data_IF_993348285221
#
_entry.id   IF_993348285221
#
_cell.length_a   1.000
_cell.length_b   1.000
_cell.length_c   1.000
_cell.angle_alpha   90.00
_cell.angle_beta   90.00
_cell.angle_gamma   90.00
#
_symmetry.space_group_name_H-M   'P 1'
#
loop_
_entity.id
_entity.type
_entity.pdbx_description
1 polymer ?
#
# COMPACT_ATOMS: atom_id res chain seq x y z
N UNK A 1 -5.94 11.51 6.07
CA UNK A 1 -6.32 10.68 6.87
C UNK A 1 -6.81 8.91 5.99
N UNK A 2 -6.36 8.07 5.86
CA UNK A 2 -7.04 6.38 5.33
C UNK A 2 -8.26 6.55 5.88
N UNK A 3 -9.13 6.11 4.95
CA UNK A 3 -10.67 5.62 5.64
C UNK A 3 -10.64 4.26 4.37
N UNK A 4 -11.61 3.10 4.63
CA UNK A 4 -11.70 2.16 4.10
C UNK A 4 -13.28 1.78 3.86
N UNK A 5 -14.00 2.51 3.60
CA UNK A 5 -15.86 2.01 4.00
C UNK A 5 -15.71 0.87 3.05
N UNK A 6 -15.55 0.65 1.80
CA UNK A 6 -15.79 -0.52 1.01
C UNK A 6 -15.28 -1.97 1.69
N UNK A 7 -13.81 -1.95 2.23
CA UNK A 7 -13.76 -2.38 3.05
C UNK A 7 -14.59 -2.95 3.86
N UNK A 8 -15.31 -2.17 5.00
CA UNK A 8 -15.85 -2.60 5.65
C UNK A 8 -17.21 -3.37 5.33
N UNK A 9 -17.93 -2.87 4.46
CA UNK A 9 -19.23 -3.07 3.62
C UNK A 9 -19.23 -4.52 3.23
N UNK A 10 -17.88 -4.63 2.22
CA UNK A 10 -17.26 -6.07 2.09
C UNK A 10 -17.25 -7.23 2.88
N UNK A 11 -17.03 -7.11 3.92
CA UNK A 11 -16.68 -8.21 5.08
C UNK A 11 -17.85 -9.08 4.99
N UNK A 12 -17.09 -10.35 5.31
CA UNK A 12 -18.43 -11.74 5.24
C UNK A 12 -18.82 -12.16 3.82
N UNK A 13 -18.62 -10.95 2.71
CA UNK A 13 -19.31 -11.67 1.33
C UNK A 13 -17.57 -12.08 0.69
N UNK A 14 -18.28 -12.85 -0.42
CA UNK A 14 -17.29 -13.86 -1.19
C UNK A 14 -16.26 -13.38 -1.97
N UNK A 15 -16.69 -11.91 -1.99
CA UNK A 15 -15.49 -10.77 -2.90
C UNK A 15 -15.16 -9.96 -1.85
N UNK A 16 -14.79 -10.19 -0.77
CA UNK A 16 -14.24 -9.32 0.43
C UNK A 16 -12.63 -8.92 -0.18
N UNK A 17 -11.74 -10.01 -0.23
CA UNK A 17 -10.65 -9.85 -0.97
C UNK A 17 -10.54 -9.03 -1.77
N UNK A 18 -10.91 -9.09 -2.77
CA UNK A 18 -11.10 -8.42 -3.83
C UNK A 18 -11.53 -7.09 -3.93
N UNK A 19 -12.60 -6.41 -2.85
CA UNK A 19 -13.07 -5.81 -3.07
C UNK A 19 -11.94 -4.63 -1.98
N UNK A 20 -11.29 -4.86 -0.89
CA UNK A 20 -10.12 -4.37 -0.20
C UNK A 20 -9.11 -4.14 -0.94
N UNK A 21 -8.67 -4.89 -1.97
CA UNK A 21 -7.59 -5.02 -2.71
C UNK A 21 -7.61 -3.71 -3.66
N UNK A 22 -9.16 -3.47 -4.19
CA UNK A 22 -9.31 -2.48 -5.14
C UNK A 22 -9.36 -1.15 -4.19
N UNK A 23 -9.59 -1.58 -3.10
CA UNK A 23 -9.83 -0.25 -2.17
C UNK A 23 -8.54 0.16 -2.05
N UNK A 24 -7.62 -0.52 -1.64
CA UNK A 24 -6.33 -0.28 -1.06
C UNK A 24 -5.48 0.47 -1.94
N UNK A 25 -5.78 -0.29 -3.53
CA UNK A 25 -5.09 0.18 -4.85
C UNK A 25 -5.42 1.91 -5.13
N UNK A 26 -6.25 2.20 -4.56
CA UNK A 26 -7.23 3.61 -5.00
C UNK A 26 -6.36 4.63 -3.89
N UNK A 27 -5.45 4.34 -2.81
CA UNK A 27 -5.57 4.83 -1.92
C UNK A 27 -3.96 6.03 -2.68
N UNK A 28 -3.87 6.91 -2.49
CA UNK A 28 -2.81 7.52 -2.86
C UNK A 28 -1.33 7.35 -1.87
N UNK A 29 -0.17 6.92 -2.95
CA UNK A 29 1.00 6.41 -2.66
C UNK A 29 1.52 6.99 -1.80
N UNK A 30 1.58 8.48 -1.09
CA UNK A 30 1.58 9.50 -0.30
C UNK A 30 1.13 9.17 0.75
N UNK A 31 0.43 8.22 1.21
CA UNK A 31 -0.60 8.49 2.08
C UNK A 31 0.42 6.59 3.10
N UNK A 32 0.70 6.23 2.40
CA UNK A 32 1.55 4.84 3.04
C UNK A 32 2.79 4.90 3.08
N UNK A 33 3.29 4.39 4.27
CA UNK A 33 4.67 4.77 4.47
C UNK A 33 5.35 3.88 3.67
N UNK A 34 5.59 3.90 2.20
CA UNK A 34 6.29 3.20 1.04
C UNK A 34 7.71 4.42 1.21
N UNK A 35 7.89 5.23 1.13
CA UNK A 35 9.29 5.07 0.78
C UNK A 35 10.16 4.73 2.34
N UNK A 36 9.76 4.27 3.77
CA UNK A 36 10.66 3.67 4.65
C UNK A 36 10.71 2.48 4.48
N UNK A 37 9.72 1.92 3.21
CA UNK A 37 9.79 0.21 2.80
C UNK A 37 10.52 0.22 1.57
N UNK A 38 11.27 1.33 1.36
CA UNK A 38 12.52 1.16 0.01
C UNK A 38 13.55 0.06 0.21
N UNK A 39 13.70 -0.84 -0.31
CA UNK A 39 15.10 -1.80 0.11
C UNK A 39 16.14 -1.36 -1.42
N UNK A 40 15.80 -0.88 -2.47
CA UNK A 40 16.75 -0.61 -3.55
C UNK A 40 16.88 0.90 -3.92
N UNK A 41 15.46 1.27 -3.83
CA UNK A 41 15.17 2.85 -4.77
C UNK A 41 15.11 4.11 -3.45
N UNK A 42 15.61 5.28 -3.51
CA UNK A 42 15.92 5.99 -3.36
C UNK A 42 14.56 6.92 -3.11
N UNK A 43 13.66 6.91 -4.00
CA UNK A 43 12.28 7.50 -3.91
C UNK A 43 11.14 7.00 -4.34
N UNK A 44 10.11 6.84 -3.85
CA UNK A 44 8.53 6.48 -4.76
C UNK A 44 8.31 7.53 -5.76
N UNK A 45 7.69 6.72 -6.88
CA UNK A 45 7.02 7.22 -7.62
C UNK A 45 5.77 7.31 -7.17
N UNK A 46 4.71 8.05 -8.11
CA UNK A 46 4.12 8.19 -7.70
C UNK A 46 2.65 7.08 -8.79
N UNK A 47 3.38 6.54 -9.47
CA UNK A 47 2.48 5.35 -10.54
C UNK A 47 1.67 5.06 -9.43
N UNK A 48 0.50 3.75 -10.33
CA UNK A 48 -0.26 2.98 -9.27
C UNK A 48 0.23 2.43 -8.47
N UNK A 49 -0.18 1.75 -7.24
CA UNK A 49 0.24 0.68 -6.77
C UNK A 49 -0.60 -0.60 -6.54
N UNK A 50 0.51 -1.91 -6.60
CA UNK A 50 -0.65 -2.98 -6.35
C UNK A 50 -0.56 -3.76 -5.44
N UNK A 51 -1.84 -4.16 -5.30
CA UNK A 51 -1.96 -4.64 -3.67
C UNK A 51 -2.44 -6.29 -3.69
N UNK A 52 -1.68 -6.88 -2.66
CA UNK A 52 -2.32 -8.73 -2.60
C UNK A 52 -2.99 -8.84 -1.15
N UNK A 53 -3.66 -9.08 -0.87
CA UNK A 53 -4.42 -9.09 0.26
C UNK A 53 -4.06 -10.71 1.40
N UNK A 54 -2.96 -10.51 1.90
CA UNK A 54 -2.44 -11.46 3.08
C UNK A 54 -3.36 -12.11 3.92
N UNK A 55 -3.67 -11.38 4.33
CA UNK A 55 -5.10 -11.78 5.51
C UNK A 55 -5.58 -10.50 5.82
N UNK A 56 -6.95 -11.14 6.39
CA UNK A 56 -7.92 -10.26 7.04
C UNK A 56 -8.20 -10.95 8.88
N UNK A 57 -8.21 -9.95 9.37
CA UNK A 57 -8.69 -10.26 11.08
C UNK A 57 -9.78 -9.34 11.34
N UNK A 58 -10.36 -10.09 11.49
CA UNK A 58 -12.02 -9.52 12.05
C UNK A 58 -11.99 -9.39 13.81
N UNK A 59 -12.20 -8.42 14.07
CA UNK A 59 -12.38 -7.88 15.84
C UNK A 59 -14.00 -7.53 15.96
N UNK A 60 -14.22 -6.92 17.14
CA UNK A 60 -15.54 -6.57 17.13
C UNK A 60 -15.39 -4.87 16.96
N UNK A 61 -14.57 -4.42 17.36
CA UNK A 61 -14.49 -2.70 17.13
C UNK A 61 -13.04 -2.49 15.91
N UNK A 62 -12.55 -3.29 15.40
CA UNK A 62 -11.64 -3.30 14.34
C UNK A 62 -11.40 -4.42 13.54
N UNK A 63 -11.03 -3.98 12.16
CA UNK A 63 -10.93 -4.61 11.07
C UNK A 63 -8.67 -4.49 10.85
N UNK A 64 -7.97 -5.81 11.09
CA UNK A 64 -6.70 -5.89 10.65
C UNK A 64 -6.83 -6.26 9.12
N UNK A 65 -6.36 -5.95 8.28
CA UNK A 65 -5.67 -6.25 6.68
C UNK A 65 -4.39 -5.83 6.33
N UNK A 66 -3.68 -7.29 6.71
CA UNK A 66 -2.33 -7.55 6.10
C UNK A 66 -2.28 -7.41 4.37
N UNK A 67 -1.37 -6.43 3.80
CA UNK A 67 -1.60 -6.61 2.46
C UNK A 67 -0.34 -6.17 2.10
N UNK A 68 0.43 -7.19 1.08
CA UNK A 68 1.60 -6.72 0.41
C UNK A 68 1.40 -5.98 -0.78
N UNK A 69 2.41 -4.87 -0.86
CA UNK A 69 2.34 -3.68 -1.35
C UNK A 69 3.46 -4.06 -2.73
N UNK A 70 2.75 -3.71 -3.95
CA UNK A 70 4.06 -3.41 -5.04
C UNK A 70 3.81 -2.18 -5.37
N UNK A 71 5.14 -1.40 -5.32
CA UNK A 71 5.31 -0.14 -6.16
C UNK A 71 6.78 0.03 -7.17
N UNK A 72 6.61 1.20 -7.28
CA UNK A 72 7.85 1.89 -7.97
C UNK A 72 8.49 2.78 -7.11
N UNK A 73 9.75 2.84 -7.42
CA UNK A 73 10.99 3.59 -6.75
C UNK A 73 11.71 3.82 -7.84
N UNK A 74 12.86 4.98 -8.00
CA UNK A 74 13.83 5.80 -8.75
C UNK A 74 15.13 5.95 -7.84
N UNK A 75 16.21 5.62 -8.32
CA UNK A 75 17.26 6.15 -7.87
C UNK A 75 17.82 7.43 -8.16
N UNK A 76 18.37 8.33 -7.23
CA UNK A 76 18.02 9.75 -7.34
C UNK A 76 19.56 10.13 -7.20
N UNK A 77 19.98 11.16 -7.79
CA UNK A 77 21.14 11.59 -7.83
C UNK A 77 22.19 10.80 -8.32
N UNK A 78 21.98 10.40 -9.29
CA UNK A 78 23.52 9.38 -9.81
C UNK A 78 22.99 9.80 -11.71
N UNK A 79 22.26 11.06 -12.03
CA UNK A 79 22.08 10.96 -13.35
C UNK A 79 23.82 11.95 -13.83
N UNK A 80 24.29 11.10 -14.49
CA UNK A 80 25.41 12.40 -15.44
C UNK A 80 24.79 12.93 -16.31
N UNK A 81 24.52 14.30 -16.15
CA UNK A 81 23.59 15.41 -17.30
C UNK A 81 23.79 14.95 -18.56
N UNK A 82 24.65 13.76 -18.66
CA UNK A 82 24.68 13.82 -20.15
C UNK A 82 24.16 12.95 -20.75
N UNK A 83 23.68 11.70 -19.95
CA UNK A 83 23.38 10.27 -20.53
C UNK A 83 21.68 10.65 -20.80
N UNK A 84 21.27 10.49 -21.89
CA UNK A 84 19.88 10.68 -22.20
C UNK A 84 18.98 9.57 -22.15
N UNK A 85 19.86 8.30 -21.42
CA UNK A 85 19.14 7.15 -21.24
C UNK A 85 18.02 7.06 -20.25
N UNK A 86 16.56 6.82 -20.14
CA UNK A 86 15.40 7.04 -18.79
C UNK A 86 16.08 6.04 -17.73
N UNK A 87 15.27 6.80 -17.04
CA UNK A 87 15.71 6.56 -15.17
C UNK A 87 14.89 5.34 -15.00
N UNK A 88 15.42 4.37 -15.60
CA UNK A 88 14.55 2.68 -15.12
C UNK A 88 13.87 3.01 -13.35
N UNK A 89 12.83 2.55 -14.05
CA UNK A 89 12.12 2.36 -12.38
C UNK A 89 12.43 1.31 -11.78
N UNK A 90 12.45 0.57 -10.50
CA UNK A 90 13.09 -0.85 -9.61
C UNK A 90 11.38 -0.16 -8.94
N UNK A 91 10.87 -1.75 -9.52
CA UNK A 91 9.74 -2.72 -8.61
C UNK A 91 10.26 -2.82 -7.11
N UNK A 92 9.57 -2.03 -6.16
CA UNK A 92 9.60 -2.52 -4.61
C UNK A 92 8.82 -3.33 -4.16
N UNK A 93 8.78 -3.56 -3.24
CA UNK A 93 7.63 -4.52 -2.30
C UNK A 93 7.78 -4.39 -0.83
N UNK A 94 6.99 -4.02 -0.30
CA UNK A 94 6.53 -3.71 1.49
C UNK A 94 5.03 -4.75 1.74
N UNK A 95 5.41 -4.95 3.14
CA UNK A 95 3.92 -5.54 3.75
C UNK A 95 3.31 -4.33 4.58
N UNK A 96 2.62 -4.16 4.25
CA UNK A 96 1.81 -3.53 5.79
C UNK A 96 0.34 -4.12 6.27
N UNK A 97 -0.04 -3.18 7.44
CA UNK A 97 -0.92 -3.53 8.25
C UNK A 97 -2.08 -2.45 8.40
N UNK A 98 -3.31 -2.33 7.61
CA UNK A 98 -4.01 -1.50 7.98
C UNK A 98 -4.82 -2.16 9.23
N UNK A 99 -5.24 -0.99 10.25
CA UNK A 99 -6.24 -1.08 11.58
C UNK A 99 -7.30 -0.36 10.89
N UNK A 100 -8.40 -0.71 10.51
CA UNK A 100 -9.49 -0.18 10.49
C UNK A 100 -10.58 -0.18 11.67
N UNK A 101 -10.98 0.94 12.00
CA UNK A 101 -12.21 1.29 13.42
C UNK A 101 -13.61 1.02 12.43
N UNK A 102 -14.33 -0.12 12.62
CA UNK A 102 -15.79 -0.49 12.60
C UNK A 102 -16.80 0.74 12.55
N UNK A 103 -16.52 1.68 13.16
CA UNK A 103 -17.45 2.40 13.42
C UNK A 103 -17.15 3.77 12.86
N UNK A 104 -16.60 3.97 11.92
CA UNK A 104 -15.86 5.46 11.61
C UNK A 104 -15.30 4.74 9.86
N UNK A 105 -14.79 3.35 9.79
CA UNK A 105 -13.97 3.53 8.60
C UNK A 105 -12.97 3.84 8.26
N UNK A 106 -12.19 4.83 9.38
CA UNK A 106 -11.13 5.57 9.32
C UNK A 106 -10.04 4.33 9.77
N UNK A 107 -8.70 4.32 9.12
CA UNK A 107 -7.47 3.40 9.23
C UNK A 107 -6.64 4.11 9.12
N UNK A 108 -5.56 3.17 10.35
CA UNK A 108 -4.17 3.28 10.21
C UNK A 108 -3.20 2.69 9.78
N UNK A 109 -2.18 2.80 9.21
CA UNK A 109 -1.35 1.64 8.09
C UNK A 109 0.25 1.91 8.73
N UNK A 110 0.60 0.88 8.65
CA UNK A 110 1.67 0.52 9.58
C UNK A 110 2.91 -0.41 8.68
N UNK A 111 3.89 0.00 8.36
CA UNK A 111 4.99 -0.48 8.15
C UNK A 111 5.42 -2.18 8.72
N UNK A 112 5.16 -3.02 8.12
CA UNK A 112 5.77 -4.34 9.47
C UNK A 112 7.33 -4.95 8.53
N UNK A 113 7.83 -5.12 9.50
CA UNK A 113 9.25 -5.61 9.28
C UNK A 113 9.32 -7.64 9.32
N UNK A 114 9.15 -7.60 7.47
CA UNK A 114 8.46 -9.05 7.20
C UNK A 114 9.64 -9.20 6.03
#
# INVERSE_FOLDING_TARGET
>A
MIRLPDTLAALGSADARGVIKREIERLDPAALPLQQGLARSSHVTDRPIQAVILGVHEEAERVRVKAGIFYSGIIAGCSCADDPTPVDEITEYCVVEFDVDRGTADATVTLLDE
#
